data_IF_915074548809
#
_entry.id   IF_915074548809
#
_cell.length_a   1.000
_cell.length_b   1.000
_cell.length_c   1.000
_cell.angle_alpha   90.00
_cell.angle_beta   90.00
_cell.angle_gamma   90.00
#
_symmetry.space_group_name_H-M   'P 1'
#
loop_
_entity.id
_entity.type
_entity.pdbx_description
1 polymer ?
#
# COMPACT_ATOMS: atom_id res chain seq x y z
N UNK A 1 15.24 30.85 9.18
CA UNK A 1 14.31 29.93 9.71
C UNK A 1 14.41 29.28 10.65
N UNK A 2 14.15 28.95 12.27
CA UNK A 2 14.20 28.18 13.27
C UNK A 2 14.49 26.79 13.62
N UNK A 3 15.97 26.64 14.12
CA UNK A 3 16.69 25.99 14.28
C UNK A 3 15.80 24.65 14.62
N UNK A 4 14.72 24.99 15.41
CA UNK A 4 13.45 24.08 15.95
C UNK A 4 13.32 23.12 14.92
N UNK A 5 12.39 23.96 13.51
CA UNK A 5 12.07 23.23 12.32
C UNK A 5 12.57 22.55 11.70
N UNK A 6 13.98 22.85 11.51
CA UNK A 6 14.92 22.41 10.84
C UNK A 6 15.48 21.12 11.34
N UNK A 7 15.74 20.63 13.11
CA UNK A 7 15.88 19.59 13.50
C UNK A 7 14.72 18.42 13.54
N UNK A 8 13.86 19.23 13.45
CA UNK A 8 12.10 18.33 13.54
C UNK A 8 12.46 17.79 11.91
N UNK A 9 12.45 18.48 10.83
CA UNK A 9 12.19 18.11 9.72
C UNK A 9 13.61 16.97 9.22
N UNK A 10 14.84 17.45 9.56
CA UNK A 10 15.60 16.33 9.92
C UNK A 10 15.71 15.21 10.58
N UNK A 11 15.03 15.01 12.11
CA UNK A 11 14.34 13.40 12.35
C UNK A 11 13.77 12.79 11.50
N UNK A 12 12.58 13.45 10.86
CA UNK A 12 11.21 13.05 10.45
C UNK A 12 12.06 12.03 8.74
N UNK A 13 12.85 12.91 8.37
CA UNK A 13 13.82 12.44 7.41
C UNK A 13 14.24 11.46 7.09
N UNK A 14 14.89 10.92 8.57
CA UNK A 14 16.21 10.30 8.64
C UNK A 14 15.52 8.70 9.28
N UNK A 15 14.18 9.12 9.77
CA UNK A 15 13.25 8.39 10.17
C UNK A 15 12.43 7.47 8.71
N UNK A 16 12.10 8.06 8.05
CA UNK A 16 11.50 7.87 6.47
C UNK A 16 12.74 7.02 5.72
N UNK A 17 14.05 7.33 6.43
CA UNK A 17 14.86 7.12 5.23
C UNK A 17 15.40 5.43 6.00
N UNK A 18 14.81 5.64 6.54
CA UNK A 18 15.41 3.58 7.78
C UNK A 18 13.92 2.62 7.37
N UNK A 19 13.04 3.17 6.92
CA UNK A 19 11.92 2.20 6.95
C UNK A 19 11.92 1.85 5.87
N UNK A 20 11.54 0.67 5.84
CA UNK A 20 11.31 0.37 4.08
C UNK A 20 9.38 0.69 3.52
N UNK A 21 9.47 0.92 2.60
CA UNK A 21 7.99 1.98 2.24
C UNK A 21 8.09 1.32 0.88
N UNK A 22 6.79 0.75 0.73
CA UNK A 22 6.41 0.71 -1.02
C UNK A 22 4.69 1.38 -0.96
N UNK A 23 5.06 1.86 -1.96
CA UNK A 23 3.46 3.07 -2.59
C UNK A 23 3.10 2.23 -3.57
N UNK A 24 1.67 2.07 -3.81
CA UNK A 24 0.87 1.82 -5.58
C UNK A 24 0.03 3.04 -5.72
N UNK A 25 0.49 3.94 -6.34
CA UNK A 25 -0.28 5.04 -6.99
C UNK A 25 -1.33 4.99 -8.21
N UNK A 26 -2.20 5.36 -7.97
CA UNK A 26 -3.23 5.56 -8.89
C UNK A 26 -4.06 3.91 -9.47
N UNK A 27 -3.96 3.39 -8.60
CA UNK A 27 -4.19 1.84 -8.59
C UNK A 27 -6.33 2.31 -9.19
N UNK A 28 -6.70 1.23 -10.67
CA UNK A 28 -7.67 1.86 -10.68
C UNK A 28 -9.08 0.88 -10.04
N UNK A 29 -8.55 0.47 -8.89
CA UNK A 29 -9.51 -0.34 -7.73
C UNK A 29 -9.98 0.63 -6.87
N UNK A 30 -11.30 0.74 -6.44
CA UNK A 30 -11.97 1.19 -5.57
C UNK A 30 -11.26 0.60 -3.75
N UNK A 31 -11.10 2.20 -3.21
CA UNK A 31 -10.52 2.41 -2.16
C UNK A 31 -11.25 0.88 -1.40
N UNK A 32 -12.80 0.88 -1.44
CA UNK A 32 -13.59 -0.42 -0.39
C UNK A 32 -12.47 -1.67 -0.81
N UNK A 33 -12.97 -1.53 -2.01
CA UNK A 33 -12.21 -3.06 -1.80
C UNK A 33 -10.87 -3.13 -2.14
N UNK A 34 -10.07 -2.40 -1.85
CA UNK A 34 -8.51 -2.43 -1.80
C UNK A 34 -8.63 -2.50 -0.45
N UNK A 35 -9.15 -1.93 0.51
CA UNK A 35 -9.37 -2.41 2.15
C UNK A 35 -9.41 -3.44 2.55
N UNK A 36 -10.33 -4.27 2.21
CA UNK A 36 -10.88 -5.44 2.34
C UNK A 36 -9.48 -6.32 2.31
N UNK A 37 -8.86 -6.28 1.66
CA UNK A 37 -7.66 -7.40 1.13
C UNK A 37 -6.34 -6.51 2.29
N UNK A 38 -6.49 -5.24 2.57
CA UNK A 38 -5.48 -4.95 3.39
C UNK A 38 -5.12 -5.32 4.17
N UNK A 39 -6.79 -4.77 4.97
CA UNK A 39 -6.87 -5.99 6.19
C UNK A 39 -6.38 -7.13 6.35
N UNK A 40 -6.57 -8.13 5.96
CA UNK A 40 -6.46 -9.46 6.00
C UNK A 40 -4.54 -9.83 5.92
N UNK A 41 -4.00 -8.77 5.71
CA UNK A 41 -2.32 -8.64 5.48
C UNK A 41 -2.22 -8.09 7.08
N UNK A 42 -2.79 -7.13 7.06
CA UNK A 42 -1.97 -6.19 8.45
C UNK A 42 -1.56 -6.49 9.53
N UNK A 43 -0.76 -6.63 9.74
CA UNK A 43 0.12 -7.62 11.23
C UNK A 43 0.32 -8.63 10.70
N UNK A 44 0.78 -9.46 9.68
CA UNK A 44 0.70 -10.49 9.35
C UNK A 44 2.29 -11.00 8.85
N UNK A 45 3.04 -11.87 9.28
CA UNK A 45 4.30 -12.17 8.94
C UNK A 45 4.31 -11.84 7.24
N UNK A 46 5.40 -11.82 6.58
CA UNK A 46 5.41 -11.06 5.38
C UNK A 46 5.14 -12.27 4.16
N UNK A 47 5.80 -13.64 4.67
CA UNK A 47 5.82 -14.55 3.65
C UNK A 47 4.23 -14.97 3.77
N UNK A 48 3.63 -15.34 4.91
CA UNK A 48 2.30 -15.54 5.26
C UNK A 48 1.23 -14.62 3.80
N UNK A 49 1.67 -13.45 4.55
CA UNK A 49 0.75 -12.14 3.80
C UNK A 49 0.78 -12.84 2.16
N UNK A 50 1.72 -12.99 1.70
CA UNK A 50 2.11 -12.99 0.38
C UNK A 50 1.47 -14.59 -0.59
N UNK A 51 1.30 -15.27 0.91
CA UNK A 51 0.51 -16.87 0.38
C UNK A 51 -0.71 -16.35 0.66
N UNK A 52 -1.24 -15.78 1.28
CA UNK A 52 -2.54 -15.32 1.26
C UNK A 52 -3.07 -14.46 0.35
N UNK A 53 -2.42 -13.20 0.01
CA UNK A 53 -2.22 -12.67 -1.31
C UNK A 53 -2.28 -13.92 -2.76
N UNK A 54 -1.99 -14.43 -2.70
CA UNK A 54 -1.40 -15.29 -3.68
C UNK A 54 -2.72 -16.25 -4.00
N UNK A 55 -3.17 -16.92 -3.16
CA UNK A 55 -4.78 -17.86 -2.81
C UNK A 55 -6.07 -16.77 -3.14
N UNK A 56 -5.76 -15.62 -3.00
CA UNK A 56 -7.39 -15.00 -2.63
C UNK A 56 -7.36 -14.63 -4.41
N UNK A 57 -8.77 -15.13 -4.37
CA UNK A 57 -9.71 -14.58 -5.56
C UNK A 57 -9.91 -13.38 -5.73
N UNK A 58 -9.35 -13.00 -5.23
CA UNK A 58 -9.83 -11.49 -4.94
C UNK A 58 -8.88 -10.33 -6.12
N UNK A 59 -9.25 -9.37 -7.21
CA UNK A 59 -8.41 -9.03 -8.04
C UNK A 59 -7.44 -7.91 -7.61
N UNK A 60 -7.93 -7.43 -6.53
CA UNK A 60 -6.89 -6.19 -5.49
C UNK A 60 -5.87 -6.60 -4.92
N UNK A 61 -5.31 -8.35 -5.17
CA UNK A 61 -4.51 -9.51 -4.24
C UNK A 61 -3.41 -9.13 -5.11
N UNK A 62 -3.40 -9.27 -6.30
CA UNK A 62 -2.59 -9.10 -7.32
C UNK A 62 -1.50 -7.97 -7.01
N UNK A 63 -2.43 -6.86 -6.96
CA UNK A 63 -1.51 -5.50 -7.12
C UNK A 63 -1.12 -5.82 -5.65
N UNK A 64 -1.35 -5.77 -4.37
CA UNK A 64 -1.16 -5.91 -3.33
C UNK A 64 0.19 -7.13 -2.90
N UNK A 65 0.27 -8.31 -3.80
CA UNK A 65 1.09 -9.05 -3.95
C UNK A 65 2.52 -8.35 -4.35
N UNK A 66 2.42 -8.03 -5.67
CA UNK A 66 3.59 -6.88 -6.06
C UNK A 66 4.07 -5.90 -5.41
N UNK A 67 3.04 -5.36 -4.86
CA UNK A 67 3.70 -4.16 -3.67
C UNK A 67 4.19 -4.42 -2.44
N UNK A 68 4.13 -5.91 -1.94
CA UNK A 68 4.89 -6.70 -1.02
C UNK A 68 6.40 -6.82 -1.39
N UNK A 69 6.06 -7.34 -2.22
CA UNK A 69 7.25 -7.87 -2.90
C UNK A 69 8.40 -6.99 -3.45
N UNK A 70 8.04 -5.44 -3.59
CA UNK A 70 9.02 -4.50 -3.81
C UNK A 70 9.11 -3.75 -2.20
N UNK A 71 8.16 -4.00 -1.44
CA UNK A 71 8.60 -3.94 0.01
C UNK A 71 9.66 -4.20 0.40
N UNK A 72 9.97 -6.19 0.13
CA UNK A 72 10.90 -7.06 0.50
C UNK A 72 11.99 -6.55 -0.24
N UNK A 73 11.95 -6.13 -1.38
CA UNK A 73 13.32 -5.62 -2.15
C UNK A 73 13.95 -4.27 -1.73
N UNK A 74 13.08 -3.06 -1.21
CA UNK A 74 13.24 -1.97 -0.64
C UNK A 74 14.09 -2.41 0.87
N UNK A 75 13.71 -3.63 1.20
CA UNK A 75 13.81 -3.89 3.10
C UNK A 75 15.09 -4.66 2.94
N UNK A 76 16.00 -5.37 1.66
CA UNK A 76 16.93 -5.83 1.43
C UNK A 76 18.11 -4.61 1.01
N UNK A 77 17.49 -4.11 0.15
CA UNK A 77 18.51 -2.84 -0.89
C UNK A 77 19.19 -1.50 0.71
N UNK A 78 17.99 -1.89 1.57
CA UNK A 78 18.50 -0.62 2.81
C UNK A 78 19.37 -2.06 4.09
N UNK A 79 19.23 -2.92 4.37
CA UNK A 79 19.69 -3.60 5.05
C UNK A 79 20.86 -4.89 4.05
N UNK A 80 21.77 -3.97 3.63
CA UNK A 80 22.74 -4.87 2.47
C UNK A 80 23.38 -6.07 3.38
N UNK A 81 23.33 -7.69 3.54
CA UNK A 81 23.74 -8.32 4.16
C UNK A 81 23.35 -9.26 5.13
N UNK A 82 21.60 -8.72 5.31
CA UNK A 82 20.26 -9.24 6.14
C UNK A 82 19.62 -10.22 4.65
N UNK A 83 18.99 -11.35 4.42
CA UNK A 83 18.52 -12.09 3.99
C UNK A 83 16.50 -11.88 4.69
N UNK A 84 16.13 -11.37 4.17
CA UNK A 84 14.39 -11.17 4.28
C UNK A 84 14.32 -12.09 4.84
N UNK A 85 14.11 -13.53 4.59
CA UNK A 85 13.89 -14.84 5.22
C UNK A 85 14.12 -15.29 6.98
N UNK A 86 15.18 -14.89 7.22
CA UNK A 86 15.74 -14.86 8.22
C UNK A 86 15.03 -13.54 9.45
N UNK A 87 15.34 -12.20 8.68
CA UNK A 87 15.06 -11.24 9.38
C UNK A 87 13.46 -11.51 10.50
N UNK A 88 12.46 -12.10 10.26
CA UNK A 88 11.07 -12.20 10.65
C UNK A 88 10.42 -10.91 10.44
N UNK A 89 10.21 -10.29 9.25
CA UNK A 89 9.21 -9.31 8.96
C UNK A 89 7.98 -9.21 8.82
N UNK A 90 7.71 -8.34 9.55
CA UNK A 90 6.26 -8.01 9.50
C UNK A 90 5.43 -6.93 8.54
N UNK A 91 4.30 -7.18 8.12
CA UNK A 91 3.77 -5.93 7.57
C UNK A 91 2.87 -4.92 8.36
N UNK A 92 3.96 -4.24 9.22
CA UNK A 92 4.07 -3.21 10.13
C UNK A 92 2.76 -2.21 9.81
N UNK A 93 2.67 -1.53 8.70
CA UNK A 93 1.16 -0.97 8.57
C UNK A 93 0.93 -0.55 6.72
N UNK A 94 -0.28 -0.71 6.90
CA UNK A 94 -1.08 -0.87 5.45
C UNK A 94 -1.87 0.46 5.31
N UNK A 95 -2.07 1.36 4.19
CA UNK A 95 -2.96 2.53 4.04
C UNK A 95 -3.30 2.56 2.94
N UNK A 96 -4.51 2.49 2.64
CA UNK A 96 -5.56 2.80 1.79
C UNK A 96 -6.23 3.91 1.58
N UNK A 97 -5.43 4.85 0.84
CA UNK A 97 -6.29 6.47 0.37
C UNK A 97 -7.09 6.34 -0.91
N UNK A 98 -8.09 7.41 -0.80
CA UNK A 98 -9.12 7.93 -2.22
C UNK A 98 -7.51 8.65 -3.22
N UNK A 99 -8.00 8.17 -4.51
CA UNK A 99 -6.97 8.84 -5.64
C UNK A 99 -8.17 9.45 -5.76
N UNK A 100 -7.88 10.03 -7.24
CA UNK A 100 -8.89 10.51 -8.43
C UNK A 100 -9.75 9.87 -8.85
N UNK A 101 -10.37 9.55 -8.90
CA UNK A 101 -11.72 9.13 -9.31
C UNK A 101 -12.22 9.63 -11.33
N UNK A 102 -12.46 9.07 -12.07
CA UNK A 102 -13.31 9.05 -13.27
C UNK A 102 -14.61 8.85 -13.31
N UNK A 103 -15.45 10.37 -13.95
CA UNK A 103 -16.62 10.13 -13.66
C UNK A 103 -17.35 10.04 -15.24
N UNK A 104 -18.31 9.28 -15.10
CA UNK A 104 -18.87 8.87 -16.30
C UNK A 104 -20.21 9.02 -16.29
N UNK A 105 -21.21 9.10 -17.31
CA UNK A 105 -22.74 8.96 -17.19
C UNK A 105 -23.42 7.88 -17.91
N UNK A 106 -24.25 7.28 -17.26
CA UNK A 106 -25.37 6.44 -17.25
C UNK A 106 -26.47 6.96 -18.27
N UNK A 107 -27.06 6.60 -19.28
CA UNK A 107 -28.38 6.90 -19.45
C UNK A 107 -29.31 6.08 -18.17
N UNK A 108 -30.46 6.69 -18.23
CA UNK A 108 -31.27 6.29 -17.52
C UNK A 108 -33.08 6.36 -17.80
N UNK A 109 -33.96 5.58 -17.60
CA UNK A 109 -35.48 6.08 -18.12
C UNK A 109 -35.89 7.31 -18.01
N UNK A 110 -36.83 7.43 -18.55
CA UNK A 110 -37.41 9.66 -18.76
C UNK A 110 -36.48 10.37 -18.76
N UNK A 111 -35.27 10.02 -20.03
CA UNK A 111 -34.35 11.15 -20.12
C UNK A 111 -33.21 11.57 -18.77
N UNK A 112 -33.35 10.68 -17.62
CA UNK A 112 -32.36 11.01 -16.61
C UNK A 112 -30.99 10.54 -17.11
N UNK A 113 -30.08 10.93 -16.22
CA UNK A 113 -28.64 10.32 -16.08
C UNK A 113 -28.20 10.02 -14.64
N UNK A 114 -27.50 9.44 -14.78
CA UNK A 114 -26.54 8.14 -13.35
C UNK A 114 -25.44 8.52 -14.17
N UNK A 115 -25.05 8.89 -12.40
CA UNK A 115 -23.26 9.18 -12.43
C UNK A 115 -22.95 7.71 -12.05
N UNK A 116 -21.88 7.48 -12.97
CA UNK A 116 -20.79 6.51 -12.68
C UNK A 116 -19.28 6.87 -12.30
N UNK A 117 -18.88 6.44 -11.57
CA UNK A 117 -17.43 7.25 -10.31
C UNK A 117 -16.76 5.78 -10.01
N UNK A 118 -15.95 5.74 -11.45
CA UNK A 118 -14.88 4.83 -11.49
C UNK A 118 -13.46 5.23 -10.38
N UNK A 119 -13.64 4.84 -9.28
CA UNK A 119 -12.53 5.62 -8.35
C UNK A 119 -11.47 4.56 -8.61
N UNK A 120 -9.77 5.71 -8.23
CA UNK A 120 -9.06 4.92 -7.56
C UNK A 120 -8.47 4.85 -6.52
N UNK A 121 -7.53 4.62 -6.20
CA UNK A 121 -6.63 3.83 -4.97
C UNK A 121 -4.96 4.45 -4.86
N UNK A 122 -4.71 5.23 -3.76
CA UNK A 122 -2.70 4.91 -3.24
C UNK A 122 -3.20 3.87 -2.08
N UNK A 123 -2.03 3.14 -2.09
CA UNK A 123 -1.82 1.86 -1.32
C UNK A 123 0.07 2.71 -0.54
N UNK A 124 -0.28 2.58 1.15
CA UNK A 124 1.19 2.67 1.07
C UNK A 124 1.75 1.52 1.85
N UNK A 125 2.43 0.85 2.00
CA UNK A 125 2.95 -0.04 2.86
C UNK A 125 4.02 -0.06 3.67
N UNK A 126 4.80 -0.41 4.31
CA UNK A 126 5.74 -0.45 5.53
C UNK A 126 6.12 -1.57 5.91
N UNK A 127 6.59 -2.00 5.92
CA UNK A 127 7.18 -3.71 6.55
C UNK A 127 8.90 -3.50 7.85
N UNK A 128 8.92 -3.69 8.49
CA UNK A 128 9.32 -3.77 9.57
C UNK A 128 9.97 -5.16 10.21
N UNK A 129 10.82 -5.31 10.54
CA UNK A 129 11.28 -6.60 11.71
C UNK A 129 9.81 -6.68 12.88
N UNK A 130 9.90 -8.31 13.25
CA UNK A 130 9.10 -8.08 14.32
C UNK A 130 8.92 -6.98 15.64
#
# INVERSE_FOLDING_TARGET
MGARKRNSSEKLKAVKKSMAIAKLNNCPTSPRKMRLVADLVRGEDVYNALNILKFSPKHASRNLEKLLLSAINNWEQKNEGEDAAEANLVVKSIHVDSARMLKRIQAAPQGRAHRIRKRSNHVTLIIDKA
#
